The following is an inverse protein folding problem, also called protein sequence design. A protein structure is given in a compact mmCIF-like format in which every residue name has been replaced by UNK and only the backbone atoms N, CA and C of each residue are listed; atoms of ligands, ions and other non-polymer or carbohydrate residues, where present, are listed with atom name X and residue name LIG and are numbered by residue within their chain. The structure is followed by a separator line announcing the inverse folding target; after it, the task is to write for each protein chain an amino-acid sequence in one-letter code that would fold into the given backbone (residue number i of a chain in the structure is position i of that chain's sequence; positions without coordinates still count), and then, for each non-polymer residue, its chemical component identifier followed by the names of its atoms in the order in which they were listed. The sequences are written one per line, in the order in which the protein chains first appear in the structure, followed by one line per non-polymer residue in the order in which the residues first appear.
data_IF_239374961225
#
_entry.id   IF_239374961225
#
_cell.length_a   1.000
_cell.length_b   1.000
_cell.length_c   1.000
_cell.angle_alpha   90.00
_cell.angle_beta   90.00
_cell.angle_gamma   90.00
#
_symmetry.space_group_name_H-M   'P 1'
#
loop_
_entity.id
_entity.type
_entity.pdbx_description
1 polymer ?
#
# COMPACT_ATOMS: atom_id res chain seq x y z
N UNK A 1 35.78 -23.90 16.08
CA UNK A 1 34.53 -23.30 16.44
C UNK A 1 33.69 -22.52 15.60
N UNK A 2 34.06 -22.60 13.86
CA UNK A 2 33.56 -22.12 13.12
C UNK A 2 32.52 -22.64 12.09
N UNK A 3 32.20 -24.37 12.58
CA UNK A 3 31.53 -25.38 11.22
C UNK A 3 30.42 -25.32 11.87
N UNK A 4 29.96 -25.08 13.22
CA UNK A 4 28.56 -25.08 13.78
C UNK A 4 27.98 -23.36 13.57
N UNK A 5 28.51 -22.77 13.37
CA UNK A 5 27.73 -21.33 12.56
C UNK A 5 27.26 -21.71 11.25
N UNK A 6 27.71 -22.16 10.15
CA UNK A 6 27.55 -21.98 8.83
C UNK A 6 26.53 -23.35 8.78
N UNK A 7 26.31 -24.42 9.64
CA UNK A 7 25.40 -25.69 9.94
C UNK A 7 24.02 -24.64 10.13
N UNK A 8 24.06 -23.80 11.11
CA UNK A 8 23.01 -22.85 11.43
C UNK A 8 22.25 -21.80 10.86
N UNK A 9 23.15 -21.72 9.71
CA UNK A 9 23.02 -20.53 8.80
C UNK A 9 21.81 -21.36 8.10
N UNK A 10 22.59 -22.46 7.06
CA UNK A 10 21.79 -23.23 6.23
C UNK A 10 20.83 -23.85 7.11
N UNK A 11 20.77 -24.28 7.92
CA UNK A 11 19.28 -24.62 8.56
C UNK A 11 18.43 -23.62 8.76
N UNK A 12 18.42 -22.49 8.83
CA UNK A 12 17.90 -21.36 8.89
C UNK A 12 17.49 -21.59 7.49
N UNK A 13 18.45 -20.86 6.61
CA UNK A 13 18.36 -20.67 4.85
C UNK A 13 17.31 -21.76 4.55
N UNK A 14 17.23 -23.01 4.99
CA UNK A 14 16.24 -23.96 4.74
C UNK A 14 14.73 -23.95 5.47
N UNK A 15 15.26 -23.37 6.58
CA UNK A 15 13.31 -23.54 7.39
C UNK A 15 12.78 -22.40 6.67
N UNK A 16 13.54 -21.29 6.12
CA UNK A 16 12.63 -19.91 5.33
C UNK A 16 12.52 -20.63 3.78
N UNK A 17 13.59 -21.27 3.32
CA UNK A 17 12.88 -22.03 1.66
C UNK A 17 11.92 -22.92 1.82
N UNK A 18 11.51 -23.32 3.28
CA UNK A 18 10.76 -24.66 3.28
C UNK A 18 9.63 -24.07 3.63
N UNK A 19 9.72 -22.69 4.48
CA UNK A 19 8.40 -21.96 4.98
C UNK A 19 7.64 -21.40 3.23
N UNK A 20 8.34 -20.88 2.29
CA UNK A 20 7.91 -20.28 1.59
C UNK A 20 7.35 -21.72 0.48
N UNK A 21 7.81 -23.16 0.78
CA UNK A 21 7.47 -24.10 0.13
C UNK A 21 5.96 -24.85 0.19
N UNK A 22 5.35 -24.55 1.21
CA UNK A 22 4.42 -25.54 1.64
C UNK A 22 2.96 -24.89 1.25
N UNK A 23 3.06 -25.62 0.10
CA UNK A 23 0.69 -25.31 0.07
C UNK A 23 0.60 -23.93 -0.64
N UNK A 24 0.70 -23.83 -1.59
CA UNK A 24 0.38 -22.30 -2.28
C UNK A 24 -0.28 -21.34 -1.22
N UNK A 25 0.78 -20.14 -0.53
CA UNK A 25 0.46 -19.27 0.40
C UNK A 25 -0.41 -18.01 -0.28
N UNK A 26 -0.25 -18.23 -1.68
CA UNK A 26 -1.70 -16.89 -2.04
C UNK A 26 -2.31 -18.02 -2.80
N UNK A 27 -3.44 -18.23 -2.15
CA UNK A 27 -4.71 -18.98 -2.34
C UNK A 27 -6.45 -17.75 -2.98
N UNK A 28 -6.99 -18.13 -3.55
CA UNK A 28 -7.96 -16.99 -3.67
C UNK A 28 -8.78 -16.38 -2.63
N UNK A 29 -8.65 -17.90 -1.80
CA UNK A 29 -8.88 -16.80 -0.21
C UNK A 29 -8.00 -16.47 0.38
N UNK A 30 -7.08 -16.82 0.44
CA UNK A 30 -6.27 -15.58 1.00
C UNK A 30 -6.16 -14.43 0.73
N UNK A 31 -5.87 -14.48 -0.79
CA UNK A 31 -6.04 -12.89 -1.59
C UNK A 31 -7.10 -12.20 -1.29
N UNK A 32 -8.36 -13.03 -1.29
CA UNK A 32 -9.84 -12.21 -0.77
C UNK A 32 -9.88 -12.19 0.68
N UNK A 33 -9.33 -12.18 2.03
CA UNK A 33 -9.30 -11.95 3.22
C UNK A 33 -8.07 -11.02 3.17
N UNK A 34 -7.06 -10.82 2.54
CA UNK A 34 -6.22 -10.27 2.07
C UNK A 34 -6.61 -8.80 1.91
N UNK A 35 -7.30 -8.57 0.62
CA UNK A 35 -7.80 -7.46 0.09
C UNK A 35 -8.92 -6.42 0.94
N UNK A 36 -9.77 -7.55 1.54
CA UNK A 36 -10.68 -6.87 2.56
C UNK A 36 -10.42 -6.70 3.77
N UNK A 37 -9.60 -7.10 4.26
CA UNK A 37 -8.78 -6.36 5.46
C UNK A 37 -7.64 -5.39 4.94
N UNK A 38 -7.40 -5.15 3.94
CA UNK A 38 -6.70 -4.22 3.23
C UNK A 38 -7.72 -2.74 3.27
N UNK A 39 -8.49 -3.24 2.33
CA UNK A 39 -9.82 -2.22 2.26
C UNK A 39 -10.24 -1.68 3.72
N UNK A 40 -10.56 -2.49 4.64
CA UNK A 40 -10.76 -2.11 6.09
C UNK A 40 -10.03 -1.02 6.39
N UNK A 41 -8.85 -1.43 6.55
CA UNK A 41 -7.25 -0.78 6.82
C UNK A 41 -6.99 0.72 5.70
N UNK A 42 -7.79 1.15 4.69
CA UNK A 42 -7.50 1.65 3.96
C UNK A 42 -8.64 2.87 4.61
N UNK A 43 -9.76 2.70 4.77
CA UNK A 43 -10.99 3.37 5.31
C UNK A 43 -10.38 3.80 7.18
N UNK A 44 -9.93 2.77 7.88
CA UNK A 44 -9.41 3.34 9.31
C UNK A 44 -8.34 4.45 8.92
N UNK A 45 -7.44 4.34 8.20
CA UNK A 45 -5.87 5.64 8.01
C UNK A 45 -6.82 6.73 7.19
N UNK A 46 -7.64 6.85 6.45
CA UNK A 46 -8.11 7.92 6.03
C UNK A 46 -8.83 8.45 7.22
N UNK A 47 -9.55 7.71 7.52
CA UNK A 47 -10.72 8.14 8.61
C UNK A 47 -9.86 9.09 10.38
N UNK A 48 -8.78 8.21 10.64
CA UNK A 48 -7.71 8.57 11.53
C UNK A 48 -6.85 9.91 11.14
N UNK A 49 -6.44 9.56 10.17
CA UNK A 49 -5.15 10.86 9.60
C UNK A 49 -5.54 11.80 9.00
N UNK A 50 -6.78 11.46 8.03
CA UNK A 50 -7.33 12.33 6.75
C UNK A 50 -8.43 13.45 7.88
N UNK A 51 -9.20 12.60 8.00
CA UNK A 51 -10.32 12.86 8.68
C UNK A 51 -10.01 13.77 10.08
N UNK A 52 -10.07 13.05 10.83
CA UNK A 52 -9.77 13.52 12.75
C UNK A 52 -8.38 14.06 12.58
N UNK A 53 -7.47 13.53 11.61
CA UNK A 53 -5.96 13.67 11.66
C UNK A 53 -5.21 13.61 13.68
N UNK A 54 -5.92 13.22 13.96
CA UNK A 54 -5.12 12.82 15.56
C UNK A 54 -3.88 11.67 15.50
N UNK A 55 -4.19 10.56 14.42
CA UNK A 55 -2.95 9.98 14.89
C UNK A 55 -2.09 8.72 13.16
N UNK A 56 -0.60 9.29 13.26
CA UNK A 56 -0.58 8.64 12.03
C UNK A 56 -0.03 7.06 12.42
N UNK A 57 -1.75 6.75 12.33
CA UNK A 57 -1.38 4.55 12.52
C UNK A 57 -0.36 4.42 11.16
N UNK A 58 -0.33 4.45 10.00
CA UNK A 58 0.44 4.06 9.04
C UNK A 58 1.79 4.17 8.69
N UNK A 59 2.17 4.89 9.67
CA UNK A 59 3.95 5.33 10.04
C UNK A 59 4.59 4.39 11.07
N UNK A 60 3.90 3.17 11.68
CA UNK A 60 4.64 2.80 12.49
C UNK A 60 5.22 1.70 11.86
N UNK A 61 6.22 0.55 11.83
CA UNK A 61 6.69 -0.49 11.59
C UNK A 61 7.05 -1.81 12.19
N UNK A 62 6.09 -3.07 12.12
CA UNK A 62 4.98 -2.79 11.02
C UNK A 62 3.65 -1.86 11.57
N UNK A 63 3.08 -1.90 10.58
CA UNK A 63 1.95 -0.72 10.40
C UNK A 63 0.62 -0.91 11.35
N UNK A 64 0.13 -0.21 12.19
CA UNK A 64 -0.81 -0.48 13.13
C UNK A 64 -1.89 -1.19 12.84
N UNK A 65 -2.62 -0.93 11.46
CA UNK A 65 -3.14 -1.68 10.67
C UNK A 65 -3.62 -3.31 10.33
N UNK A 66 -1.66 -3.58 10.16
CA UNK A 66 -1.19 -4.65 9.79
C UNK A 66 -1.40 -5.59 11.16
N UNK A 67 -1.17 -5.16 12.21
CA UNK A 67 -0.75 -5.94 13.83
C UNK A 67 -2.28 -6.05 13.89
N UNK A 68 -3.44 -5.01 13.75
CA UNK A 68 -4.56 -5.22 14.05
C UNK A 68 -5.12 -6.43 13.06
N UNK A 69 -5.18 -5.99 12.09
CA UNK A 69 -5.37 -7.47 10.81
C UNK A 69 -4.80 -8.69 11.57
N UNK A 70 -3.78 -9.10 11.73
CA UNK A 70 -3.07 -10.06 12.48
C UNK A 70 -4.15 -10.53 13.37
N UNK A 71 -4.05 -10.31 14.24
CA UNK A 71 -4.83 -10.01 15.78
C UNK A 71 -6.42 -10.26 14.95
N UNK A 72 -7.45 -10.06 14.17
CA UNK A 72 -8.42 -10.20 13.40
C UNK A 72 -8.12 -11.39 12.86
N UNK A 73 -7.23 -11.99 12.01
CA UNK A 73 -7.02 -13.18 11.58
C UNK A 73 -6.62 -14.09 11.94
N UNK A 74 -6.14 -13.96 13.06
CA UNK A 74 -5.79 -15.12 14.19
C UNK A 74 -6.88 -15.70 15.10
N UNK A 75 -8.16 -14.43 15.20
CA UNK A 75 -9.95 -14.75 15.61
C UNK A 75 -10.23 -15.52 14.61
N UNK A 76 -10.43 -15.30 13.29
CA UNK A 76 -10.89 -15.87 12.29
C UNK A 76 -10.61 -16.83 11.92
N UNK A 77 -9.28 -17.58 11.75
CA UNK A 77 -8.71 -18.49 11.99
C UNK A 77 -9.16 -19.42 13.20
N UNK A 78 -8.98 -19.16 14.38
CA UNK A 78 -10.08 -20.19 15.56
C UNK A 78 -11.32 -20.44 14.80
N UNK A 79 -12.11 -19.49 14.13
CA UNK A 79 -13.66 -19.99 13.89
C UNK A 79 -13.73 -20.84 12.67
N UNK A 80 -12.71 -20.57 11.70
CA UNK A 80 -12.04 -21.05 10.54
C UNK A 80 -12.09 -23.05 10.70
N UNK A 81 -10.55 -23.15 12.03
CA UNK A 81 -10.42 -24.48 12.26
C UNK A 81 -11.49 -24.59 12.80
N UNK A 82 -13.06 -24.45 13.27
CA UNK A 82 -14.12 -25.20 13.88
C UNK A 82 -15.33 -25.35 12.78
N UNK A 83 -14.93 -24.86 11.84
CA UNK A 83 -15.66 -25.44 10.33
C UNK A 83 -14.75 -26.07 9.44
N UNK A 84 -13.73 -26.82 9.73
CA UNK A 84 -12.98 -28.08 9.04
C UNK A 84 -11.76 -26.92 8.08
N UNK A 85 -12.33 -25.68 7.80
CA UNK A 85 -11.32 -25.13 6.50
C UNK A 85 -10.01 -23.84 7.36
N UNK A 86 -9.10 -24.83 7.97
CA UNK A 86 -8.19 -23.57 8.48
C UNK A 86 -7.87 -23.24 7.65
N UNK A 87 -7.34 -21.68 8.01
CA UNK A 87 -5.82 -20.93 7.09
C UNK A 87 -4.77 -22.19 7.33
N UNK A 88 -3.97 -22.66 5.81
CA UNK A 88 -2.52 -22.65 6.38
C UNK A 88 -1.59 -21.63 7.04
N UNK A 89 -0.33 -21.88 7.26
CA UNK A 89 0.47 -20.89 7.87
C UNK A 89 0.98 -20.52 6.62
N UNK A 90 1.15 -20.67 5.55
CA UNK A 90 1.34 -20.10 4.08
C UNK A 90 0.47 -18.97 3.90
N UNK A 91 -0.31 -18.89 4.21
CA UNK A 91 -1.45 -17.89 3.68
C UNK A 91 -2.05 -16.63 4.88
N UNK A 92 -1.63 -17.19 6.08
CA UNK A 92 -1.45 -16.10 6.90
C UNK A 92 -0.19 -15.36 7.26
N UNK A 93 1.20 -15.72 6.67
CA UNK A 93 1.82 -15.45 6.52
C UNK A 93 2.10 -14.47 5.11
N UNK A 94 1.08 -14.83 4.12
CA UNK A 94 1.13 -13.89 3.15
C UNK A 94 0.10 -13.16 3.47
N UNK A 95 -1.19 -12.82 4.02
CA UNK A 95 -2.09 -12.00 4.28
C UNK A 95 -1.81 -11.00 5.85
N UNK A 96 -0.85 -11.08 6.39
CA UNK A 96 0.08 -10.43 7.28
C UNK A 96 1.18 -9.82 6.33
N UNK A 97 1.66 -10.13 5.86
CA UNK A 97 2.93 -9.51 4.56
C UNK A 97 2.25 -8.85 3.51
N UNK A 98 1.28 -8.58 3.34
CA UNK A 98 0.46 -7.87 2.20
C UNK A 98 -0.23 -6.85 2.97
N UNK A 99 -0.68 -6.63 4.22
CA UNK A 99 -1.25 -5.85 4.40
C UNK A 99 -0.40 -4.96 5.55
N UNK A 100 1.00 -5.81 5.55
CA UNK A 100 1.91 -4.81 5.82
C UNK A 100 2.46 -3.61 4.56
N UNK A 101 2.28 -4.30 3.56
CA UNK A 101 2.55 -3.38 2.23
C UNK A 101 1.85 -1.82 1.84
N UNK A 102 0.40 -3.30 1.92
CA UNK A 102 -0.87 -2.60 1.51
C UNK A 102 -1.23 -0.94 2.63
N UNK A 103 -0.82 -1.96 3.45
CA UNK A 103 -1.42 -0.26 4.35
C UNK A 103 -0.42 0.78 4.03
N UNK A 104 0.82 1.03 3.84
CA UNK A 104 2.09 1.99 3.21
C UNK A 104 1.18 2.53 2.42
N UNK A 105 1.17 1.47 1.66
CA UNK A 105 0.85 2.93 0.16
C UNK A 105 -0.64 3.49 0.38
N UNK A 106 -1.72 3.29 1.37
CA UNK A 106 -2.58 4.05 1.77
C UNK A 106 -2.00 5.07 2.64
N UNK A 107 -0.74 5.47 3.41
CA UNK A 107 -0.35 6.81 3.85
C UNK A 107 -0.58 7.62 3.50
N UNK A 108 -0.84 8.75 4.12
CA UNK A 108 -1.25 9.81 3.43
C UNK A 108 -0.21 10.62 3.09
N UNK A 109 1.22 10.28 3.26
CA UNK A 109 2.58 11.02 3.06
C UNK A 109 2.97 10.34 2.09
N UNK A 110 2.68 8.90 1.61
CA UNK A 110 3.04 8.26 0.53
C UNK A 110 1.54 8.79 -0.76
N UNK A 111 0.84 9.47 -0.79
CA UNK A 111 -0.26 8.95 -1.31
C UNK A 111 -0.18 10.74 -2.18
N UNK A 112 0.21 11.65 -0.95
CA UNK A 112 0.29 13.01 -1.04
C UNK A 112 1.42 13.55 -1.42
N UNK A 113 2.65 12.44 -1.48
CA UNK A 113 3.90 13.00 -2.32
C UNK A 113 3.71 11.99 -3.58
N UNK A 114 3.11 11.19 -3.67
CA UNK A 114 3.19 11.24 -5.19
C UNK A 114 2.01 11.94 -6.06
N UNK A 115 1.17 12.35 -5.76
CA UNK A 115 0.16 13.30 -6.59
C UNK A 115 0.81 14.84 -6.61
N UNK A 116 1.71 15.07 -5.72
CA UNK A 116 2.64 16.25 -5.63
C UNK A 116 3.53 16.11 -6.59
N UNK A 117 4.07 14.79 -6.68
CA UNK A 117 5.27 14.58 -7.39
C UNK A 117 5.12 14.78 -9.49
N UNK A 118 3.58 14.24 -9.31
CA UNK A 118 3.17 14.09 -10.56
C UNK A 118 2.50 15.57 -11.31
N UNK A 119 2.21 16.57 -10.32
CA UNK A 119 1.79 17.65 -10.64
C UNK A 119 2.69 19.05 -10.65
N UNK A 120 3.49 18.78 -9.52
CA UNK A 120 4.73 19.67 -9.19
C UNK A 120 5.39 20.30 -10.92
N UNK A 121 5.60 19.73 -11.03
CA UNK A 121 6.25 20.10 -12.85
C UNK A 121 5.40 20.99 -13.59
N UNK A 122 4.07 20.87 -13.54
CA UNK A 122 2.89 21.71 -14.04
C UNK A 122 2.59 22.89 -13.24
N UNK A 123 2.39 22.71 -12.13
CA UNK A 123 1.90 23.98 -11.36
C UNK A 123 2.77 25.01 -11.07
N UNK A 124 4.04 24.36 -10.60
CA UNK A 124 5.09 25.43 -9.83
C UNK A 124 6.06 25.94 -11.31
N UNK A 125 5.85 25.40 -12.57
CA UNK A 125 6.77 26.30 -13.47
C UNK A 125 6.50 27.56 -13.61
N UNK A 126 8.35 28.20 -13.26
CA UNK A 126 8.57 29.62 -13.39
C UNK A 126 9.48 30.06 -14.22
N UNK A 127 10.16 31.38 -14.72
CA UNK A 127 11.07 31.12 -15.71
C UNK A 127 12.47 31.51 -14.82
N UNK A 128 12.19 31.21 -13.40
CA UNK A 128 13.16 30.80 -12.38
C UNK A 128 13.63 29.29 -11.83
N UNK A 129 12.92 28.96 -12.75
CA UNK A 129 13.21 26.82 -12.55
C UNK A 129 13.28 26.47 -13.92
N UNK A 130 13.66 25.12 -14.04
CA UNK A 130 13.62 23.94 -15.46
C UNK A 130 12.13 23.24 -15.57
N UNK A 131 11.61 23.53 -14.44
CA UNK A 131 10.20 22.62 -14.72
C UNK A 131 9.79 22.68 -16.12
N UNK A 132 9.43 24.00 -16.49
CA UNK A 132 8.92 23.34 -17.86
C UNK A 132 9.41 22.69 -18.66
N UNK A 133 10.80 22.73 -18.84
CA UNK A 133 11.57 21.48 -19.70
C UNK A 133 11.34 20.22 -19.12
N UNK A 134 11.16 20.41 -17.84
CA UNK A 134 10.78 18.72 -17.25
C UNK A 134 9.67 18.40 -18.10
N UNK A 135 8.37 19.07 -18.11
CA UNK A 135 7.10 18.75 -18.66
C UNK A 135 6.93 18.06 -19.65
N UNK A 136 7.59 18.34 -20.51
CA UNK A 136 8.27 17.97 -22.04
C UNK A 136 8.57 16.27 -22.06
N UNK A 137 9.06 16.09 -20.88
CA UNK A 137 10.13 15.04 -20.76
C UNK A 137 9.28 13.85 -19.64
N UNK A 138 8.03 14.20 -19.42
CA UNK A 138 7.18 13.48 -19.00
C UNK A 138 5.94 13.04 -20.17
N UNK A 139 5.58 11.94 -19.93
CA UNK A 139 4.61 11.10 -20.74
C UNK A 139 3.13 11.68 -20.44
N UNK A 140 2.45 11.75 -20.90
CA UNK A 140 0.74 12.01 -20.78
C UNK A 140 0.01 10.67 -20.13
N UNK A 141 0.44 9.35 -20.05
CA UNK A 141 0.42 8.60 -19.38
C UNK A 141 1.03 8.26 -17.65
N UNK A 142 1.84 9.38 -17.05
CA UNK A 142 2.69 9.21 -15.84
C UNK A 142 2.29 9.96 -15.18
N UNK A 143 1.32 11.33 -15.75
CA UNK A 143 1.11 12.41 -15.07
C UNK A 143 -0.27 12.75 -15.73
N UNK A 144 -1.41 13.70 -15.07
CA UNK A 144 -2.36 14.32 -15.39
C UNK A 144 -1.24 16.05 -16.25
N UNK A 145 -2.00 16.25 -17.43
CA UNK A 145 -1.57 17.28 -18.07
C UNK A 145 -2.30 18.68 -18.13
N UNK A 146 -3.74 18.29 -18.14
CA UNK A 146 -4.75 19.63 -17.90
C UNK A 146 -4.62 20.17 -16.56
N UNK A 147 -4.09 21.62 -17.38
CA UNK A 147 -3.61 22.81 -16.16
C UNK A 147 -4.60 23.15 -15.56
N UNK A 148 -6.00 23.05 -15.94
CA UNK A 148 -7.28 23.40 -14.94
C UNK A 148 -7.65 22.21 -14.02
N UNK A 149 -7.29 21.16 -14.16
CA UNK A 149 -7.49 19.76 -13.19
C UNK A 149 -6.32 19.82 -12.40
N UNK A 150 -4.70 20.31 -12.69
CA UNK A 150 -3.82 20.36 -12.11
C UNK A 150 -4.21 21.32 -11.10
N UNK A 151 -5.06 22.76 -11.49
CA UNK A 151 -5.06 23.61 -10.58
C UNK A 151 -6.41 23.48 -9.74
N UNK A 152 -7.06 22.57 -10.14
CA UNK A 152 -8.05 22.22 -8.73
C UNK A 152 -7.78 21.18 -7.83
N UNK A 153 -6.57 20.46 -8.23
CA UNK A 153 -6.21 19.98 -6.80
C UNK A 153 -5.26 21.12 -6.09
N UNK A 154 -4.58 21.58 -6.13
CA UNK A 154 -3.83 22.53 -4.99
C UNK A 154 -4.70 23.59 -4.87
N UNK A 155 -5.53 24.14 -5.52
CA UNK A 155 -6.45 25.96 -5.14
C UNK A 155 -7.99 24.90 -4.87
N UNK A 156 -8.09 23.60 -5.02
CA UNK A 156 -9.77 23.12 -4.90
C UNK A 156 -10.84 23.23 -6.25
N UNK A 157 -11.88 22.78 -5.99
CA UNK A 157 -12.89 22.55 -7.26
C UNK A 157 -13.92 22.46 -6.99
N UNK A 158 -15.10 23.70 -7.52
CA UNK A 158 -16.65 24.01 -6.74
C UNK A 158 -17.17 23.99 -7.90
N UNK A 159 -18.17 23.12 -7.91
CA UNK A 159 -18.60 21.96 -6.53
C UNK A 159 -17.49 20.69 -6.69
N UNK A 160 -17.27 20.19 -5.05
CA UNK A 160 -16.13 19.18 -4.98
C UNK A 160 -16.22 17.46 -5.95
N UNK A 161 -15.54 17.80 -7.28
CA UNK A 161 -15.96 16.73 -7.74
C UNK A 161 -14.57 16.41 -8.70
N UNK A 162 -14.00 15.08 -8.22
CA UNK A 162 -12.54 14.58 -8.49
C UNK A 162 -12.72 14.10 -10.47
N UNK A 163 -12.35 14.82 -11.22
CA UNK A 163 -12.09 14.14 -12.86
C UNK A 163 -11.35 12.89 -13.08
N UNK A 164 -12.03 12.01 -12.49
CA UNK A 164 -11.27 10.54 -12.47
C UNK A 164 -10.76 9.66 -13.79
N UNK A 165 -11.54 10.17 -14.84
CA UNK A 165 -11.19 9.75 -16.14
C UNK A 165 -9.68 10.44 -16.45
N UNK A 166 -9.21 11.46 -15.90
CA UNK A 166 -8.15 12.39 -16.35
C UNK A 166 -6.73 11.43 -15.02
N UNK A 167 -7.16 11.06 -13.96
CA UNK A 167 -6.63 10.65 -12.47
C UNK A 167 -6.28 8.91 -12.89
N UNK A 168 -7.01 8.12 -13.16
CA UNK A 168 -7.14 6.99 -13.03
C UNK A 168 -5.92 6.23 -13.83
N UNK A 169 -5.69 7.47 -14.67
CA UNK A 169 -4.49 6.10 -15.81
C UNK A 169 -3.17 6.99 -14.99
N UNK A 170 -2.95 7.51 -14.75
CA UNK A 170 -1.62 7.57 -13.84
C UNK A 170 -1.18 7.16 -12.62
N UNK A 171 -2.71 7.75 -11.90
CA UNK A 171 -2.75 6.44 -10.66
C UNK A 171 -2.41 5.19 -10.52
N UNK A 172 -3.06 4.25 -11.74
CA UNK A 172 -2.90 2.99 -12.15
C UNK A 172 -1.57 2.77 -12.89
N UNK A 173 -0.65 3.27 -13.22
CA UNK A 173 0.52 3.35 -13.75
C UNK A 173 1.95 3.55 -12.28
N UNK A 174 1.28 4.09 -10.86
CA UNK A 174 2.24 4.08 -10.36
C UNK A 174 1.89 3.15 -9.22
#
# INVERSE_FOLDING_TARGET
MAIGSEERGLASERAIGQAAGAVGAVTRRSLAIAVALAALAGVWIRESEIVSRVVYTSESVPTIPAVAGLVLLLGLNRVLRRSGRPLSRGELIFIFFFLCVASSVFCPGMTRYLLTLITTPFYFAQSGNRLAEAQQLIPSWAAVHDPAVIKGMYEGVHPPRVPWSLWVGPIAVW
#
